data_IF_798324610632
#
_entry.id   IF_798324610632
#
_cell.length_a   1.000
_cell.length_b   1.000
_cell.length_c   1.000
_cell.angle_alpha   90.00
_cell.angle_beta   90.00
_cell.angle_gamma   90.00
#
_symmetry.space_group_name_H-M   'P 1'
#
loop_
_entity.id
_entity.type
_entity.pdbx_description
1 polymer ?
#
# COMPACT_ATOMS: atom_id res chain seq x y z
N UNK A 1 38.40 -0.96 87.31
CA UNK A 1 38.83 -0.53 86.13
C UNK A 1 38.01 -2.20 85.13
N UNK A 2 37.33 -1.71 83.99
CA UNK A 2 36.60 -3.02 83.56
C UNK A 2 36.68 -2.30 82.11
N UNK A 3 37.25 -3.24 81.43
CA UNK A 3 37.29 -2.54 79.28
C UNK A 3 36.30 -3.05 78.75
N UNK A 4 35.87 -2.23 78.02
CA UNK A 4 34.23 -2.97 77.10
C UNK A 4 34.85 -3.27 75.75
N UNK A 5 34.95 -4.40 75.46
CA UNK A 5 36.02 -4.41 74.11
C UNK A 5 34.21 -4.51 73.14
N UNK A 6 34.41 -3.62 72.76
CA UNK A 6 33.35 -3.47 71.28
C UNK A 6 33.48 -4.50 69.83
N UNK A 7 32.99 -5.59 69.77
CA UNK A 7 32.57 -6.00 68.92
C UNK A 7 32.05 -5.22 67.87
N UNK A 8 33.04 -4.70 66.54
CA UNK A 8 32.50 -4.39 65.40
C UNK A 8 32.40 -5.14 64.25
N UNK A 9 30.97 -6.19 64.30
CA UNK A 9 30.68 -7.00 63.13
C UNK A 9 30.26 -6.00 61.68
N UNK A 10 31.46 -6.20 60.79
CA UNK A 10 31.32 -5.92 59.64
C UNK A 10 30.78 -6.92 58.64
N UNK A 11 29.12 -6.30 58.25
CA UNK A 11 28.21 -7.17 57.63
C UNK A 11 28.95 -6.93 56.20
N UNK A 12 29.74 -8.05 55.79
CA UNK A 12 30.13 -7.89 54.42
C UNK A 12 28.76 -8.53 53.16
N UNK A 13 28.53 -7.40 52.99
CA UNK A 13 27.67 -7.48 51.55
C UNK A 13 28.34 -8.14 50.46
N UNK A 14 27.35 -9.21 50.00
CA UNK A 14 28.03 -9.95 48.68
C UNK A 14 27.06 -9.57 47.87
N UNK A 15 27.09 -8.96 46.76
CA UNK A 15 26.64 -8.07 45.70
C UNK A 15 27.09 -9.74 44.76
N UNK A 16 25.90 -9.94 44.70
CA UNK A 16 25.90 -11.62 43.71
C UNK A 16 25.42 -10.41 42.41
N UNK A 17 26.50 -10.17 41.83
CA UNK A 17 26.20 -9.92 40.49
C UNK A 17 25.65 -11.34 39.48
N UNK A 18 24.57 -11.44 39.15
CA UNK A 18 24.34 -12.36 38.30
C UNK A 18 24.64 -12.03 36.97
N UNK A 19 25.56 -13.25 37.14
CA UNK A 19 26.52 -13.38 35.61
C UNK A 19 25.85 -13.82 34.76
N UNK A 20 25.14 -12.79 33.65
CA UNK A 20 24.25 -12.75 32.41
C UNK A 20 24.96 -12.93 30.95
N UNK A 21 24.52 -13.77 30.30
CA UNK A 21 24.94 -13.39 28.59
C UNK A 21 24.35 -12.18 27.78
N UNK A 22 25.44 -11.89 27.37
CA UNK A 22 24.92 -10.45 27.03
C UNK A 22 24.87 -10.74 25.18
N UNK A 23 24.17 -10.32 24.35
CA UNK A 23 24.14 -10.55 22.52
C UNK A 23 24.46 -9.27 22.21
N UNK A 24 25.59 -8.62 21.87
CA UNK A 24 25.61 -7.25 20.93
C UNK A 24 25.82 -7.41 19.76
N UNK A 25 25.11 -6.85 19.00
CA UNK A 25 25.13 -6.46 17.64
C UNK A 25 25.60 -5.20 17.10
N UNK A 26 26.54 -4.96 16.66
CA UNK A 26 27.55 -3.72 16.41
C UNK A 26 26.53 -2.48 15.85
N UNK A 27 26.21 -3.61 14.51
CA UNK A 27 25.47 -2.60 12.98
C UNK A 27 24.31 -3.55 12.78
N UNK A 28 23.18 -3.21 13.73
CA UNK A 28 21.58 -3.95 13.72
C UNK A 28 21.24 -3.38 12.32
N UNK A 29 21.75 -2.11 11.97
CA UNK A 29 20.78 -1.68 10.95
C UNK A 29 21.99 -1.67 9.73
N UNK A 30 21.73 -2.37 8.69
CA UNK A 30 22.38 -2.34 7.67
C UNK A 30 21.33 -1.46 6.07
N UNK A 31 22.36 -0.45 5.29
CA UNK A 31 21.57 0.17 4.75
C UNK A 31 22.28 -0.04 3.07
N UNK A 32 21.58 -0.86 2.36
CA UNK A 32 22.07 -1.22 1.21
C UNK A 32 21.62 0.21 -0.09
N UNK A 33 22.61 1.14 -0.24
CA UNK A 33 22.36 2.40 -1.13
C UNK A 33 22.17 1.30 -2.60
N UNK A 34 21.30 2.00 -3.40
CA UNK A 34 21.67 1.88 -4.94
C UNK A 34 21.90 -0.01 -5.22
N UNK A 35 21.14 -0.27 -4.81
CA UNK A 35 21.43 -1.72 -4.89
C UNK A 35 20.94 -2.22 -6.10
N UNK A 36 21.63 -2.62 -7.33
CA UNK A 36 21.45 -3.47 -8.52
C UNK A 36 20.63 -4.43 -8.35
N UNK A 37 19.43 -4.65 -9.35
CA UNK A 37 18.71 -5.67 -9.69
C UNK A 37 19.61 -6.72 -10.47
N UNK A 38 19.49 -7.76 -9.32
CA UNK A 38 20.04 -9.08 -9.50
C UNK A 38 18.86 -10.34 -9.66
N UNK A 39 19.27 -11.00 -10.13
CA UNK A 39 18.42 -12.37 -9.55
C UNK A 39 19.51 -13.70 -9.02
N UNK A 40 20.44 -13.29 -8.75
CA UNK A 40 21.62 -13.99 -7.89
C UNK A 40 21.13 -14.44 -6.57
N UNK A 41 21.51 -15.20 -5.81
CA UNK A 41 21.06 -14.42 -4.17
C UNK A 41 22.12 -13.44 -3.93
N UNK A 42 22.51 -12.77 -3.09
CA UNK A 42 23.06 -11.91 -2.21
C UNK A 42 22.99 -12.16 -0.59
N UNK A 43 24.08 -12.18 -0.15
CA UNK A 43 24.27 -12.50 1.08
C UNK A 43 24.98 -11.08 2.40
N UNK A 44 24.20 -10.98 3.27
CA UNK A 44 24.25 -9.66 4.10
C UNK A 44 25.00 -10.58 5.38
N UNK A 45 25.76 -9.80 5.85
CA UNK A 45 26.22 -10.32 7.32
C UNK A 45 26.16 -9.29 8.66
N UNK A 46 25.68 -10.08 9.43
CA UNK A 46 25.26 -9.33 10.55
C UNK A 46 26.18 -10.04 11.43
N UNK A 47 27.41 -9.40 12.29
CA UNK A 47 28.57 -10.16 12.90
C UNK A 47 27.74 -9.79 14.88
N UNK A 48 26.70 -10.73 15.16
CA UNK A 48 27.06 -10.88 16.91
C UNK A 48 27.97 -11.21 17.83
N UNK A 49 28.12 -10.45 19.09
CA UNK A 49 29.24 -10.84 19.80
C UNK A 49 28.44 -10.74 21.52
N UNK A 50 29.40 -12.07 22.37
CA UNK A 50 29.00 -12.15 23.42
C UNK A 50 29.57 -11.47 24.12
N UNK A 51 29.27 -10.26 24.75
CA UNK A 51 29.57 -8.93 25.81
C UNK A 51 29.58 -9.52 27.19
N UNK A 52 28.56 -10.35 27.29
CA UNK A 52 28.31 -11.01 29.10
C UNK A 52 29.76 -12.51 29.05
N UNK A 53 29.35 -12.13 30.69
CA UNK A 53 30.28 -13.75 31.44
C UNK A 53 29.61 -15.23 31.04
N UNK A 54 28.36 -15.02 30.79
CA UNK A 54 27.83 -16.52 30.72
C UNK A 54 27.98 -17.14 28.90
N UNK A 55 27.65 -18.10 28.47
CA UNK A 55 27.26 -18.88 26.86
C UNK A 55 26.18 -17.99 26.63
N UNK A 56 26.29 -17.71 25.36
CA UNK A 56 25.38 -17.30 24.78
C UNK A 56 24.54 -18.12 23.47
N UNK A 57 23.42 -18.86 23.42
CA UNK A 57 22.53 -19.36 22.29
C UNK A 57 21.75 -18.89 21.74
N UNK A 58 21.85 -18.53 20.37
CA UNK A 58 20.59 -17.79 19.24
C UNK A 58 19.68 -19.22 19.48
N UNK A 59 18.77 -18.94 19.65
CA UNK A 59 17.71 -20.03 19.43
C UNK A 59 17.12 -19.94 18.56
N UNK A 60 16.64 -18.96 17.67
CA UNK A 60 16.06 -18.52 16.69
C UNK A 60 16.49 -17.05 16.06
N UNK A 61 16.08 -16.95 14.86
CA UNK A 61 16.41 -15.73 13.60
C UNK A 61 15.11 -15.52 12.91
N UNK A 62 14.20 -15.07 13.21
CA UNK A 62 13.04 -14.61 12.40
C UNK A 62 12.78 -13.39 11.67
N UNK A 63 13.27 -13.31 9.84
CA UNK A 63 12.76 -12.51 9.16
C UNK A 63 10.98 -12.30 9.15
N UNK A 64 10.81 -11.10 9.14
CA UNK A 64 9.33 -10.89 9.04
C UNK A 64 8.70 -11.06 7.58
N UNK A 65 9.44 -11.88 6.71
CA UNK A 65 9.08 -11.71 5.55
C UNK A 65 9.80 -12.91 4.56
N UNK A 66 9.02 -13.63 3.47
CA UNK A 66 9.32 -14.92 3.00
C UNK A 66 10.77 -14.64 2.07
N UNK A 67 10.88 -13.55 1.32
CA UNK A 67 11.62 -13.10 0.92
C UNK A 67 13.17 -13.50 1.56
N UNK A 68 13.54 -13.05 2.84
CA UNK A 68 14.70 -13.30 3.42
C UNK A 68 14.63 -14.98 3.81
N UNK A 69 16.35 -15.26 3.92
CA UNK A 69 16.36 -16.48 4.29
C UNK A 69 17.19 -16.10 5.74
N UNK A 70 17.39 -16.38 7.00
CA UNK A 70 18.27 -16.84 7.66
C UNK A 70 19.17 -17.74 7.90
N UNK A 71 20.78 -17.87 8.31
CA UNK A 71 21.37 -18.80 8.58
C UNK A 71 22.18 -18.42 9.81
N UNK A 72 22.63 -18.83 10.91
CA UNK A 72 23.32 -18.59 11.93
C UNK A 72 23.67 -20.29 12.70
N UNK A 73 25.06 -19.72 13.35
CA UNK A 73 25.62 -21.00 14.27
C UNK A 73 24.80 -21.55 15.45
N UNK A 74 24.63 -22.55 15.77
CA UNK A 74 23.87 -23.30 16.44
C UNK A 74 24.70 -23.41 18.21
N UNK A 75 25.77 -23.52 18.04
CA UNK A 75 26.62 -23.91 18.94
C UNK A 75 26.33 -22.50 20.03
N UNK A 76 26.54 -23.14 21.38
CA UNK A 76 26.84 -21.46 22.22
C UNK A 76 27.88 -20.60 21.42
N UNK A 77 27.93 -19.51 22.18
CA UNK A 77 28.85 -18.32 21.94
C UNK A 77 29.57 -17.81 23.04
N UNK A 78 30.67 -18.18 23.56
CA UNK A 78 31.43 -17.75 24.74
C UNK A 78 31.19 -17.00 24.72
N UNK A 79 31.68 -16.31 26.07
CA UNK A 79 32.27 -15.02 26.23
C UNK A 79 33.19 -14.12 25.30
N UNK A 80 33.42 -13.25 25.00
CA UNK A 80 34.34 -12.74 24.14
C UNK A 80 34.41 -13.01 22.88
N UNK A 81 33.37 -14.07 22.30
CA UNK A 81 33.39 -14.18 21.08
C UNK A 81 32.14 -13.61 20.13
N UNK A 82 32.96 -14.06 19.11
CA UNK A 82 31.47 -13.35 18.08
C UNK A 82 31.12 -14.92 16.85
N UNK A 83 30.05 -14.19 16.46
CA UNK A 83 29.45 -15.46 15.37
C UNK A 83 28.52 -13.92 14.33
N UNK A 84 28.36 -15.11 13.22
CA UNK A 84 27.92 -14.36 11.92
C UNK A 84 26.43 -15.20 12.10
N UNK A 85 25.27 -13.81 11.63
CA UNK A 85 24.26 -14.08 11.50
C UNK A 85 24.13 -13.64 9.66
N UNK A 86 24.19 -14.89 8.89
CA UNK A 86 23.47 -14.54 7.32
C UNK A 86 22.55 -14.20 6.71
N UNK A 87 21.79 -12.96 6.44
CA UNK A 87 20.96 -12.95 5.85
C UNK A 87 20.90 -13.07 4.12
N UNK A 88 19.95 -13.99 4.15
CA UNK A 88 20.07 -14.22 2.17
C UNK A 88 19.22 -13.95 1.51
N UNK A 89 18.99 -12.97 0.57
CA UNK A 89 17.86 -12.77 -0.57
C UNK A 89 18.35 -12.77 -2.05
N UNK A 90 17.24 -12.46 -2.70
CA UNK A 90 17.66 -12.31 -4.11
C UNK A 90 17.14 -10.62 -4.57
N UNK A 91 18.00 -9.63 -4.93
CA UNK A 91 17.64 -8.27 -5.05
C UNK A 91 16.48 -8.36 -5.59
N UNK A 92 16.30 -8.26 -7.09
CA UNK A 92 15.29 -8.67 -7.93
C UNK A 92 13.86 -8.91 -7.19
N UNK A 93 13.54 -9.61 -6.17
CA UNK A 93 12.52 -9.62 -5.57
C UNK A 93 12.32 -9.02 -4.23
N UNK A 94 12.65 -7.66 -4.01
CA UNK A 94 13.02 -6.71 -3.06
C UNK A 94 12.23 -5.98 -4.03
N UNK A 95 11.42 -4.45 -3.12
CA UNK A 95 10.96 -3.45 -3.41
C UNK A 95 11.74 -2.43 -4.06
N UNK A 96 11.50 -1.15 -4.76
CA UNK A 96 12.41 -0.40 -5.28
C UNK A 96 13.14 0.25 -3.82
N UNK A 97 12.24 0.44 -2.82
CA UNK A 97 12.59 0.82 -1.63
C UNK A 97 12.05 0.14 -0.27
N UNK A 98 13.16 -0.76 0.38
CA UNK A 98 12.85 -1.79 1.17
C UNK A 98 13.55 -1.23 2.52
N UNK A 99 12.12 -1.77 3.44
CA UNK A 99 13.51 -1.82 4.95
C UNK A 99 12.14 -3.11 5.89
N UNK A 100 13.31 -4.03 6.14
CA UNK A 100 13.18 -5.71 6.20
C UNK A 100 13.60 -5.71 7.46
N UNK A 101 12.34 -6.13 8.60
CA UNK A 101 13.09 -6.85 9.75
C UNK A 101 13.35 -7.98 9.84
N UNK A 102 14.30 -8.27 11.28
CA UNK A 102 14.42 -9.50 11.47
C UNK A 102 14.60 -9.95 12.97
N UNK A 103 14.07 -10.60 13.42
CA UNK A 103 14.28 -10.79 14.91
C UNK A 103 15.38 -12.30 15.63
N UNK A 104 15.72 -11.95 15.79
CA UNK A 104 16.76 -12.35 16.83
C UNK A 104 16.46 -12.84 18.53
N UNK A 105 16.65 -14.16 18.72
CA UNK A 105 16.21 -14.75 20.05
C UNK A 105 17.31 -15.35 20.56
N UNK A 106 17.83 -14.88 21.46
CA UNK A 106 18.44 -15.85 22.20
C UNK A 106 18.07 -16.15 23.72
N UNK A 107 19.10 -17.29 24.86
CA UNK A 107 19.14 -16.39 26.14
C UNK A 107 19.98 -15.44 26.89
N UNK A 108 20.14 -14.56 26.47
CA UNK A 108 20.38 -13.58 26.51
C UNK A 108 19.94 -12.38 27.08
N UNK A 109 20.08 -11.50 27.66
CA UNK A 109 19.04 -10.30 28.05
C UNK A 109 19.81 -9.10 27.67
N UNK A 110 19.12 -8.19 26.59
CA UNK A 110 17.56 -8.92 26.54
C UNK A 110 17.51 -9.90 25.51
N UNK A 111 16.32 -11.40 25.64
CA UNK A 111 16.22 -12.27 24.75
C UNK A 111 16.23 -12.19 23.45
N UNK A 112 15.54 -10.83 23.27
CA UNK A 112 15.28 -10.60 21.94
C UNK A 112 15.75 -9.15 21.27
N UNK A 113 16.48 -9.35 19.69
CA UNK A 113 17.68 -8.22 19.19
C UNK A 113 16.61 -8.21 17.85
N UNK A 114 16.67 -6.76 17.40
CA UNK A 114 16.26 -6.46 16.22
C UNK A 114 17.80 -6.00 15.26
N UNK A 115 17.55 -6.80 13.89
CA UNK A 115 18.32 -6.63 12.73
C UNK A 115 17.32 -6.12 11.68
N UNK A 116 17.98 -4.48 10.57
CA UNK A 116 17.29 -4.19 10.15
C UNK A 116 17.77 -4.11 9.01
N UNK A 117 17.16 -4.54 7.53
CA UNK A 117 17.96 -4.28 6.48
C UNK A 117 16.90 -3.72 5.99
N UNK A 118 17.91 -2.46 5.52
CA UNK A 118 16.90 -1.45 4.70
C UNK A 118 17.48 -0.54 2.94
N UNK A 119 17.10 -0.30 2.07
CA UNK A 119 17.50 0.04 0.87
C UNK A 119 16.85 0.98 -0.10
N UNK A 120 17.72 1.07 -1.45
CA UNK A 120 16.78 0.90 -2.69
C UNK A 120 17.31 0.13 -3.68
N UNK A 121 16.22 -0.88 -4.66
CA UNK A 121 17.15 -1.26 -5.83
C UNK A 121 16.99 -0.29 -6.80
N UNK A 122 18.12 -0.49 -7.45
CA UNK A 122 18.15 0.77 -9.07
C UNK A 122 18.34 -0.94 -10.47
N UNK A 123 18.02 0.04 -11.35
CA UNK A 123 18.47 -0.36 -12.84
C UNK A 123 19.79 -1.16 -12.40
N UNK A 124 20.02 -2.43 -13.07
CA UNK A 124 20.97 -3.15 -13.27
C UNK A 124 21.70 -2.55 -14.83
N UNK A 125 22.50 -1.79 -14.87
CA UNK A 125 22.99 -1.79 -16.70
C UNK A 125 23.29 -2.93 -17.34
N UNK A 126 23.51 -3.89 -16.94
CA UNK A 126 23.82 -5.41 -17.74
C UNK A 126 22.73 -5.77 -17.66
N UNK A 127 21.69 -6.18 -16.90
CA UNK A 127 20.39 -6.93 -16.69
C UNK A 127 19.12 -5.76 -16.62
N UNK A 128 19.01 -5.13 -17.72
CA UNK A 128 17.98 -4.12 -17.39
C UNK A 128 16.00 -4.91 -17.47
N UNK A 129 16.53 -6.06 -18.06
CA UNK A 129 15.22 -6.84 -18.27
C UNK A 129 14.57 -7.45 -16.91
N UNK A 130 15.45 -7.51 -15.76
CA UNK A 130 15.12 -8.07 -14.34
C UNK A 130 14.00 -6.99 -13.44
N UNK A 131 14.17 -5.68 -13.85
CA UNK A 131 13.22 -5.49 -12.90
C UNK A 131 11.93 -5.25 -13.55
N UNK A 132 11.77 -5.25 -15.28
CA UNK A 132 10.63 -5.05 -15.88
C UNK A 132 9.93 -6.96 -16.21
N UNK A 133 9.06 -6.39 -15.01
CA UNK A 133 8.21 -8.13 -14.72
C UNK A 133 6.89 -8.73 -15.39
N UNK A 134 6.34 -7.31 -15.78
CA UNK A 134 4.99 -7.42 -17.24
C UNK A 134 5.39 -7.61 -18.24
N UNK A 135 5.14 -8.90 -19.00
CA UNK A 135 5.26 -9.00 -20.53
C UNK A 135 3.77 -8.28 -21.33
N UNK A 136 4.04 -8.33 -22.24
CA UNK A 136 2.94 -7.88 -23.10
C UNK A 136 3.94 -7.72 -24.81
N UNK A 137 3.61 -9.07 -25.54
CA UNK A 137 3.90 -9.26 -26.52
C UNK A 137 5.52 -9.33 -26.61
N UNK A 138 6.67 -9.46 -25.93
CA UNK A 138 7.60 -9.37 -25.96
C UNK A 138 8.46 -7.35 -25.18
N UNK A 139 7.48 -6.94 -24.72
CA UNK A 139 7.42 -5.58 -24.04
C UNK A 139 7.61 -6.16 -22.78
N UNK A 140 8.35 -5.77 -22.10
CA UNK A 140 8.34 -5.76 -21.02
C UNK A 140 8.51 -4.36 -20.19
N UNK A 141 7.67 -4.62 -19.09
CA UNK A 141 7.15 -3.36 -18.03
C UNK A 141 7.90 -3.34 -16.96
N UNK A 142 7.84 -2.49 -15.96
CA UNK A 142 8.43 -2.15 -14.68
C UNK A 142 6.45 -2.83 -13.54
N UNK A 143 5.93 -2.08 -13.91
CA UNK A 143 4.23 -2.51 -13.59
C UNK A 143 3.06 -2.21 -14.70
N UNK A 144 2.23 -2.62 -15.01
CA UNK A 144 1.17 -2.46 -16.10
C UNK A 144 -0.28 -1.55 -15.17
N UNK A 145 0.66 -0.85 -14.46
CA UNK A 145 -0.35 0.36 -14.40
C UNK A 145 -0.14 1.70 -13.94
N UNK A 146 -0.35 2.70 -14.41
CA UNK A 146 -0.63 3.98 -14.36
C UNK A 146 -1.51 4.47 -13.26
N UNK A 147 -0.81 5.26 -12.33
CA UNK A 147 -1.66 5.63 -11.14
C UNK A 147 -1.42 7.24 -10.87
N UNK A 148 -2.21 7.65 -11.17
CA UNK A 148 -2.41 9.56 -11.47
C UNK A 148 -2.47 9.83 -9.89
N UNK A 149 -2.60 8.89 -9.04
CA UNK A 149 -2.89 9.21 -7.23
C UNK A 149 -3.84 10.32 -7.13
N UNK A 150 -4.44 11.18 -6.32
CA UNK A 150 -5.15 12.33 -6.71
C UNK A 150 -5.01 13.24 -7.79
N UNK A 151 -6.02 13.59 -8.91
CA UNK A 151 -6.17 14.63 -9.27
C UNK A 151 -7.28 15.53 -9.37
N UNK A 152 -7.20 16.76 -9.45
CA UNK A 152 -8.27 17.55 -9.17
C UNK A 152 -9.31 17.85 -10.40
N UNK A 153 -10.25 17.38 -10.24
CA UNK A 153 -11.41 17.93 -11.30
C UNK A 153 -11.50 18.87 -12.56
N UNK A 154 -10.39 19.84 -11.97
CA UNK A 154 -10.10 21.13 -12.89
C UNK A 154 -8.88 20.73 -13.99
N UNK A 155 -8.10 19.52 -13.31
CA UNK A 155 -6.42 19.02 -13.76
C UNK A 155 -6.53 18.80 -15.24
N UNK A 156 -5.78 18.73 -15.98
CA UNK A 156 -4.85 17.20 -16.85
C UNK A 156 -3.43 17.42 -16.34
N UNK A 157 -3.35 16.06 -15.94
CA UNK A 157 -2.42 15.45 -15.05
C UNK A 157 -1.56 14.65 -16.31
N UNK A 158 -0.29 14.73 -16.51
CA UNK A 158 0.58 13.38 -16.97
C UNK A 158 1.61 12.35 -16.41
N UNK A 159 1.53 11.28 -16.79
CA UNK A 159 2.11 10.50 -16.04
C UNK A 159 3.05 9.61 -17.34
N UNK A 160 4.13 8.48 -16.97
CA UNK A 160 5.02 8.34 -17.73
C UNK A 160 5.43 6.56 -17.38
N UNK A 161 5.21 5.93 -18.09
CA UNK A 161 5.19 4.24 -17.58
C UNK A 161 6.47 4.22 -18.92
N UNK A 162 7.59 3.37 -18.15
CA UNK A 162 8.68 3.30 -19.16
C UNK A 162 8.79 1.59 -19.64
N UNK A 163 9.15 1.26 -20.82
CA UNK A 163 8.93 -0.10 -21.52
C UNK A 163 10.27 -0.76 -21.91
N UNK A 164 10.57 -1.67 -21.92
CA UNK A 164 11.98 -2.30 -22.51
C UNK A 164 11.40 -2.96 -23.55
N UNK A 165 11.92 -2.95 -24.82
CA UNK A 165 12.07 -3.95 -25.83
C UNK A 165 13.17 -5.50 -26.00
N UNK A 166 12.55 -6.16 -25.73
CA UNK A 166 13.39 -7.48 -25.58
C UNK A 166 13.44 -8.73 -27.03
N UNK A 167 12.32 -7.88 -27.82
CA UNK A 167 12.45 -8.61 -29.26
C UNK A 167 14.21 -8.50 -30.33
N UNK A 168 13.60 -8.86 -31.17
CA UNK A 168 15.26 -9.17 -32.14
C UNK A 168 15.20 -7.72 -32.71
N UNK A 169 13.53 -7.54 -32.87
CA UNK A 169 13.22 -5.91 -34.28
C UNK A 169 12.80 -4.70 -33.47
N UNK A 170 12.74 -3.49 -34.05
CA UNK A 170 12.76 -2.52 -33.66
C UNK A 170 10.80 -2.22 -33.42
N UNK A 171 9.99 -1.80 -32.42
CA UNK A 171 9.17 -2.00 -31.91
C UNK A 171 8.47 -0.42 -31.76
N UNK A 172 6.90 -0.68 -32.69
CA UNK A 172 6.08 0.79 -32.26
C UNK A 172 4.70 -0.04 -31.35
N UNK A 173 4.82 1.40 -30.70
CA UNK A 173 3.40 1.38 -29.75
C UNK A 173 2.25 1.97 -30.66
N UNK A 174 1.00 1.37 -30.50
CA UNK A 174 -0.24 2.15 -30.95
C UNK A 174 -1.48 1.97 -29.80
N UNK A 175 -2.38 2.88 -29.91
CA UNK A 175 -3.71 2.54 -29.52
C UNK A 175 -5.02 1.67 -29.95
N UNK A 176 -5.25 1.11 -29.24
CA UNK A 176 -6.24 0.00 -29.73
C UNK A 176 -7.85 0.41 -29.40
N UNK A 177 -7.66 0.95 -27.92
CA UNK A 177 -8.89 1.68 -27.00
C UNK A 177 -8.46 2.25 -25.52
N UNK A 178 -8.85 3.11 -25.91
CA UNK A 178 -9.22 4.18 -24.60
C UNK A 178 -10.13 5.07 -24.16
N UNK A 179 -10.27 5.39 -22.67
CA UNK A 179 -11.14 6.59 -22.79
C UNK A 179 -11.38 8.02 -23.27
N UNK A 180 -12.16 8.61 -23.65
CA UNK A 180 -12.02 10.18 -24.63
C UNK A 180 -11.44 10.99 -23.17
N UNK A 181 -11.35 10.63 -22.17
CA UNK A 181 -10.53 11.53 -21.53
C UNK A 181 -8.67 10.75 -21.00
N UNK A 182 -8.35 10.41 -21.90
CA UNK A 182 -7.00 9.46 -21.57
C UNK A 182 -6.47 9.85 -23.18
N UNK A 183 -5.23 10.27 -22.85
CA UNK A 183 -4.36 10.71 -24.39
C UNK A 183 -3.22 9.77 -23.99
N UNK A 184 -2.37 9.23 -24.98
CA UNK A 184 -1.21 7.93 -25.10
C UNK A 184 -0.66 8.68 -25.72
N UNK A 185 1.16 9.08 -25.58
CA UNK A 185 2.14 9.24 -26.68
C UNK A 185 2.89 8.33 -26.42
N UNK A 186 3.95 8.04 -27.62
CA UNK A 186 5.71 7.04 -27.54
C UNK A 186 6.42 7.91 -27.42
N UNK A 187 7.22 7.59 -26.68
CA UNK A 187 8.76 7.98 -27.13
C UNK A 187 9.85 7.03 -26.42
N UNK A 188 10.97 7.12 -27.94
CA UNK A 188 10.94 7.37 -29.36
C UNK A 188 9.79 6.16 -29.84
N UNK A 189 9.20 6.67 -31.20
CA UNK A 189 8.12 6.09 -32.06
C UNK A 189 7.92 4.95 -32.09
N UNK A 190 9.69 4.87 -31.82
CA UNK A 190 9.74 3.52 -32.42
C UNK A 190 11.15 3.19 -31.29
N UNK A 191 11.13 2.01 -30.80
CA UNK A 191 12.00 1.11 -29.69
C UNK A 191 13.04 0.14 -30.49
N UNK A 192 14.36 0.53 -30.64
CA UNK A 192 15.32 -0.45 -31.00
C UNK A 192 15.53 -1.56 -30.42
N UNK A 193 15.59 -2.98 -30.41
CA UNK A 193 16.56 -3.65 -29.79
C UNK A 193 17.24 -3.75 -28.65
N UNK A 194 16.81 -4.04 -27.52
CA UNK A 194 17.30 -4.23 -25.78
C UNK A 194 17.48 -2.55 -25.44
N UNK A 195 16.58 -1.40 -26.16
CA UNK A 195 16.56 -0.24 -25.75
C UNK A 195 15.22 0.19 -24.86
N UNK A 196 15.09 0.88 -24.38
CA UNK A 196 13.76 1.36 -23.52
C UNK A 196 12.53 2.47 -24.33
N UNK A 197 12.10 2.61 -23.99
CA UNK A 197 10.73 3.72 -24.38
C UNK A 197 9.83 4.17 -23.24
N UNK A 198 9.02 4.70 -23.94
CA UNK A 198 8.04 5.59 -22.98
C UNK A 198 6.65 6.09 -23.03
N UNK A 199 5.49 5.38 -22.59
CA UNK A 199 4.37 5.57 -22.74
C UNK A 199 3.84 7.38 -21.96
N UNK A 200 3.72 7.82 -22.55
CA UNK A 200 3.13 9.18 -21.38
C UNK A 200 1.79 9.46 -21.64
N UNK A 201 0.94 9.01 -20.52
CA UNK A 201 -0.26 9.04 -20.71
C UNK A 201 -0.46 10.28 -19.97
N UNK A 202 -2.01 11.03 -20.67
CA UNK A 202 -2.57 12.31 -20.33
C UNK A 202 -3.93 11.94 -19.29
N UNK A 203 -4.35 12.37 -18.50
CA UNK A 203 -5.24 12.12 -17.88
C UNK A 203 -6.25 13.39 -18.09
N UNK A 204 -7.23 13.76 -18.73
CA UNK A 204 -7.93 15.27 -18.67
C UNK A 204 -9.47 14.94 -17.68
N UNK A 205 -8.87 15.29 -16.36
CA UNK A 205 -10.12 15.53 -15.46
C UNK A 205 -11.25 15.98 -15.39
N UNK A 206 -11.47 17.00 -16.11
CA UNK A 206 -12.67 18.06 -16.93
C UNK A 206 -13.47 17.24 -17.63
N UNK A 207 -12.55 16.62 -19.03
CA UNK A 207 -13.01 15.37 -19.62
C UNK A 207 -13.71 14.37 -19.24
N UNK A 208 -13.25 13.46 -18.29
CA UNK A 208 -13.33 12.41 -17.62
C UNK A 208 -15.13 12.84 -17.05
N UNK A 209 -15.35 14.30 -16.26
CA UNK A 209 -16.77 14.48 -15.78
C UNK A 209 -17.06 14.01 -14.22
N UNK A 210 -16.04 13.02 -13.60
CA UNK A 210 -16.13 12.23 -12.47
C UNK A 210 -15.85 12.80 -11.25
N UNK A 211 -15.97 11.83 -10.56
CA UNK A 211 -15.39 11.90 -8.61
C UNK A 211 -15.40 10.70 -8.21
N UNK A 212 -13.90 11.07 -7.15
CA UNK A 212 -13.32 9.36 -6.71
C UNK A 212 -12.67 8.77 -7.57
N UNK A 213 -12.59 7.62 -6.54
CA UNK A 213 -11.71 6.40 -7.46
C UNK A 213 -12.28 6.09 -9.01
N UNK A 214 -11.53 6.50 -9.92
CA UNK A 214 -11.74 5.72 -11.71
C UNK A 214 -10.20 5.01 -11.73
N UNK A 215 -10.96 4.20 -12.96
CA UNK A 215 -10.45 2.79 -13.31
C UNK A 215 -10.73 2.79 -14.46
N UNK A 216 -10.02 2.71 -15.52
CA UNK A 216 -9.84 2.81 -16.66
C UNK A 216 -8.97 1.96 -17.68
N UNK A 217 -9.24 1.37 -18.10
CA UNK A 217 -8.23 0.36 -19.74
C UNK A 217 -7.47 1.28 -20.77
N UNK A 218 -6.35 1.10 -20.73
CA UNK A 218 -5.93 1.57 -22.04
C UNK A 218 -5.01 0.07 -23.02
N UNK A 219 -5.53 0.04 -23.60
CA UNK A 219 -5.31 -1.38 -25.26
C UNK A 219 -4.33 -0.64 -25.91
N UNK A 220 -3.47 -1.52 -26.00
CA UNK A 220 -2.04 -0.97 -26.59
C UNK A 220 -1.81 -1.98 -27.66
N UNK A 221 -1.26 -1.68 -29.16
CA UNK A 221 -1.23 -2.81 -30.07
C UNK A 221 0.29 -2.37 -30.15
N UNK A 222 1.09 -3.56 -30.65
CA UNK A 222 2.40 -3.81 -30.86
C UNK A 222 2.56 -4.17 -32.23
N UNK A 223 3.50 -3.39 -32.56
CA UNK A 223 3.72 -2.87 -34.21
C UNK A 223 2.11 -3.54 -34.89
N UNK A 224 1.45 -2.79 -34.43
CA UNK A 224 0.41 -2.56 -35.02
C UNK A 224 -1.09 -4.04 -35.09
N UNK A 225 -0.33 -5.34 -34.27
CA UNK A 225 -1.03 -6.27 -33.66
C UNK A 225 -2.31 -5.84 -33.04
N UNK A 226 -3.65 -6.46 -33.38
CA UNK A 226 -5.03 -6.16 -32.74
C UNK A 226 -5.13 -7.11 -31.67
N UNK A 227 -4.16 -7.09 -29.94
CA UNK A 227 -4.94 -8.25 -28.79
C UNK A 227 -5.30 -7.01 -27.82
N UNK A 228 -6.22 -7.37 -27.46
CA UNK A 228 -6.50 -6.53 -26.31
C UNK A 228 -6.53 -7.31 -24.92
N UNK A 229 -5.76 -8.41 -25.05
CA UNK A 229 -5.03 -8.76 -23.49
C UNK A 229 -3.49 -7.68 -23.54
N UNK A 230 -3.52 -6.58 -24.44
CA UNK A 230 -2.17 -5.85 -23.82
C UNK A 230 -2.89 -5.14 -22.93
N UNK A 231 -3.07 -4.77 -22.21
CA UNK A 231 -3.56 -3.90 -21.16
C UNK A 231 -2.70 -3.18 -20.30
N UNK A 232 -3.02 -2.08 -19.85
CA UNK A 232 -2.50 -1.35 -19.02
C UNK A 232 -3.92 -0.64 -18.30
N UNK A 233 -3.70 -0.89 -17.04
CA UNK A 233 -4.24 -0.25 -16.13
C UNK A 233 -4.52 1.30 -15.46
N UNK A 234 -5.05 2.31 -15.56
CA UNK A 234 -5.00 3.54 -15.59
C UNK A 234 -6.06 4.35 -14.22
N UNK A 235 -5.65 4.29 -13.53
CA UNK A 235 -6.22 5.24 -11.69
C UNK A 235 -5.81 6.39 -11.57
N UNK A 236 -7.14 7.09 -11.10
CA UNK A 236 -7.04 8.30 -10.88
C UNK A 236 -8.03 8.17 -9.19
N UNK A 237 -7.99 8.84 -8.40
CA UNK A 237 -9.03 9.56 -7.21
C UNK A 237 -9.30 10.96 -7.47
N UNK A 238 -10.45 11.16 -8.54
CA UNK A 238 -10.84 12.81 -9.14
C UNK A 238 -11.60 13.02 -7.51
N UNK A 239 -10.94 14.29 -7.63
CA UNK A 239 -11.36 15.32 -6.07
C UNK A 239 -11.70 16.44 -6.50
N UNK A 240 -12.81 17.50 -6.06
CA UNK A 240 -12.52 19.05 -6.14
C UNK A 240 -11.26 19.57 -5.12
N UNK A 241 -11.05 20.42 -5.26
CA UNK A 241 -10.06 21.41 -4.69
C UNK A 241 -10.84 22.45 -3.78
N UNK A 242 -10.69 21.92 -2.42
CA UNK A 242 -10.34 22.88 -1.01
C UNK A 242 -9.51 23.67 -0.21
N UNK A 243 -8.57 23.02 -1.00
CA UNK A 243 -7.10 24.31 -0.60
C UNK A 243 -7.41 25.66 -0.75
N UNK A 244 -7.97 26.13 -1.79
CA UNK A 244 -8.09 27.55 -1.81
C UNK A 244 -9.20 27.96 -1.51
N UNK A 245 -10.17 27.68 -0.72
CA UNK A 245 -11.24 28.27 0.32
C UNK A 245 -10.87 29.20 1.17
N UNK A 246 -11.15 30.34 1.33
CA UNK A 246 -10.59 31.19 2.58
C UNK A 246 -11.54 30.89 3.89
N UNK A 247 -11.03 31.49 4.85
CA UNK A 247 -11.53 31.12 5.89
C UNK A 247 -13.35 31.23 6.15
N UNK A 248 -13.60 32.20 5.56
CA UNK A 248 -15.09 32.63 5.53
C UNK A 248 -16.02 31.72 4.69
N UNK A 249 -15.50 30.89 3.50
CA UNK A 249 -15.77 30.47 2.93
C UNK A 249 -15.78 28.72 3.36
N UNK A 250 -15.12 28.71 3.76
CA UNK A 250 -14.77 26.66 4.74
C UNK A 250 -16.34 27.50 5.82
N UNK A 251 -16.68 28.46 6.69
CA UNK A 251 -17.30 28.79 7.96
C UNK A 251 -18.79 29.07 7.29
N UNK A 252 -19.31 29.07 5.73
CA UNK A 252 -19.83 29.11 5.21
C UNK A 252 -20.32 27.91 4.25
N UNK A 253 -19.17 26.50 4.32
CA UNK A 253 -19.74 25.67 3.74
C UNK A 253 -20.60 24.66 3.48
N UNK A 254 -21.12 24.27 2.72
CA UNK A 254 -22.32 22.57 2.85
C UNK A 254 -21.18 21.62 3.87
N UNK A 255 -22.09 21.07 4.56
CA UNK A 255 -21.82 20.07 5.71
C UNK A 255 -22.80 18.80 5.49
N UNK A 256 -22.24 17.64 5.25
CA UNK A 256 -22.91 16.67 4.93
C UNK A 256 -23.43 15.93 6.37
N UNK A 257 -24.66 15.96 6.62
CA UNK A 257 -24.67 15.11 7.99
C UNK A 257 -25.88 13.67 7.77
N UNK A 258 -25.53 12.53 8.45
CA UNK A 258 -25.79 11.58 7.95
C UNK A 258 -27.12 11.05 9.80
N UNK A 259 -28.08 10.72 9.25
CA UNK A 259 -28.42 10.20 10.12
C UNK A 259 -28.00 8.82 11.11
N UNK A 260 -27.57 8.02 10.16
CA UNK A 260 -26.48 7.06 10.24
C UNK A 260 -25.82 6.28 9.14
N UNK A 261 -24.37 5.68 9.40
CA UNK A 261 -23.64 5.65 8.34
C UNK A 261 -23.46 4.16 8.02
N UNK A 262 -24.64 3.06 8.95
CA UNK A 262 -24.63 1.69 8.81
C UNK A 262 -26.27 1.80 9.26
N UNK A 263 -26.36 0.36 8.21
CA UNK A 263 -27.86 -0.20 8.41
C UNK A 263 -27.52 -2.01 8.55
N UNK A 264 -28.35 -2.76 9.10
CA UNK A 264 -28.22 -3.80 9.02
C UNK A 264 -29.90 -4.51 8.56
N UNK A 265 -29.64 -5.22 7.78
CA UNK A 265 -31.29 -5.79 7.00
C UNK A 265 -31.68 -7.09 7.27
N UNK A 266 -31.00 -7.55 8.51
CA UNK A 266 -31.03 -8.67 8.85
C UNK A 266 -30.84 -10.14 8.14
N UNK A 267 -32.11 -10.93 8.62
CA UNK A 267 -31.85 -12.14 7.72
C UNK A 267 -32.53 -12.16 6.57
N UNK A 268 -32.24 -12.75 5.05
CA UNK A 268 -32.88 -12.65 4.25
C UNK A 268 -33.13 -13.94 3.44
N UNK A 269 -33.99 -14.47 2.75
CA UNK A 269 -33.92 -15.57 1.95
C UNK A 269 -32.69 -15.68 0.87
N UNK A 270 -32.12 -16.59 -0.24
CA UNK A 270 -31.25 -16.36 -1.46
C UNK A 270 -32.55 -15.98 -2.23
N UNK A 271 -32.19 -14.80 -3.58
CA UNK A 271 -33.48 -14.43 -4.33
C UNK A 271 -33.94 -12.88 -3.75
N UNK A 272 -34.09 -12.55 -2.23
CA UNK A 272 -34.28 -11.35 -2.23
C UNK A 272 -33.79 -10.49 -2.40
N UNK A 273 -34.72 -9.15 -2.12
CA UNK A 273 -34.08 -7.93 -2.36
C UNK A 273 -34.72 -7.03 -1.08
N UNK A 274 -34.08 -6.83 -0.36
CA UNK A 274 -34.12 -5.72 0.53
C UNK A 274 -33.53 -4.03 0.68
N UNK A 275 -34.35 -3.28 1.32
CA UNK A 275 -33.21 -1.92 0.76
C UNK A 275 -33.46 -1.43 2.49
N UNK A 276 -32.13 -0.18 2.16
CA UNK A 276 -31.89 0.45 3.61
C UNK A 276 -32.07 1.97 3.32
N UNK A 277 -32.60 2.70 3.79
CA UNK A 277 -32.86 4.06 3.60
C UNK A 277 -31.50 5.04 4.69
N UNK A 278 -30.77 5.72 4.14
CA UNK A 278 -29.93 7.10 4.63
C UNK A 278 -30.26 8.35 4.87
N UNK A 279 -30.94 9.21 5.60
CA UNK A 279 -30.83 10.86 5.37
C UNK A 279 -29.68 11.18 5.50
N UNK A 280 -29.36 11.90 4.45
CA UNK A 280 -28.68 12.97 4.30
C UNK A 280 -28.97 14.94 4.71
N UNK A 281 -28.79 15.01 5.29
CA UNK A 281 -29.26 16.50 6.08
C UNK A 281 -27.79 17.38 4.71
N UNK A 282 -28.18 18.40 4.80
CA UNK A 282 -27.43 19.71 4.85
C UNK A 282 -27.36 20.53 5.66
N UNK A 283 -26.30 20.26 6.77
CA UNK A 283 -25.76 20.77 8.45
C UNK A 283 -25.31 22.33 7.88
N UNK A 284 -25.01 22.91 6.70
CA UNK A 284 -23.92 23.87 6.22
C UNK A 284 -25.02 24.79 5.71
N UNK A 285 -24.42 26.07 5.10
CA UNK A 285 -24.80 27.29 4.99
C UNK A 285 -25.37 27.51 3.48
N UNK A 286 -24.46 26.29 2.54
CA UNK A 286 -24.45 26.49 1.17
C UNK A 286 -24.99 25.32 0.59
N UNK A 287 -25.60 25.48 -1.00
CA UNK A 287 -26.07 23.98 -1.45
C UNK A 287 -25.67 23.35 -1.01
N UNK A 288 -25.45 21.34 -0.32
CA UNK A 288 -25.21 20.58 -0.78
C UNK A 288 -24.85 19.85 -1.79
N UNK A 289 -24.28 19.28 -2.87
CA UNK A 289 -24.36 18.72 -3.95
C UNK A 289 -23.95 17.23 -3.53
N UNK A 290 -24.94 16.29 -4.14
CA UNK A 290 -24.03 14.56 -4.42
C UNK A 290 -23.54 14.65 -5.35
N UNK A 291 -22.33 14.69 -5.28
CA UNK A 291 -21.53 14.55 -7.01
C UNK A 291 -21.12 12.88 -7.13
N UNK A 292 -21.20 12.22 -6.76
CA UNK A 292 -20.88 10.48 -6.74
C UNK A 292 -21.76 9.89 -5.80
N UNK A 293 -22.71 8.69 -6.10
CA UNK A 293 -22.58 7.40 -5.42
C UNK A 293 -21.98 6.27 -5.99
N UNK A 294 -21.40 5.34 -5.40
CA UNK A 294 -20.85 4.26 -5.63
C UNK A 294 -21.49 3.04 -4.97
N UNK A 295 -21.89 1.81 -5.60
CA UNK A 295 -21.91 0.65 -4.36
C UNK A 295 -20.74 0.02 -4.48
N UNK A 296 -20.02 -0.61 -4.03
CA UNK A 296 -18.76 -1.52 -3.71
C UNK A 296 -19.50 -2.78 -5.16
N UNK A 297 -20.44 -2.99 -4.82
CA UNK A 297 -20.86 -4.53 -5.84
C UNK A 297 -22.20 -4.28 -6.58
N UNK A 298 -21.74 -4.56 -7.94
CA UNK A 298 -23.19 -4.22 -8.86
C UNK A 298 -24.71 -5.32 -8.62
N UNK A 299 -24.61 -5.78 -7.42
CA UNK A 299 -25.58 -6.35 -6.48
C UNK A 299 -26.29 -5.10 -5.65
N UNK A 300 -25.66 -4.08 -5.62
CA UNK A 300 -26.55 -3.09 -4.44
C UNK A 300 -26.70 -1.88 -5.70
N UNK A 301 -28.19 -1.68 -5.82
CA UNK A 301 -28.62 -0.61 -5.97
C UNK A 301 -28.54 1.03 -5.56
N UNK A 302 -27.90 2.07 -6.36
CA UNK A 302 -28.14 2.88 -4.90
C UNK A 302 -29.49 4.39 -5.90
N UNK A 303 -30.17 4.70 -5.18
CA UNK A 303 -31.21 5.74 -5.94
C UNK A 303 -31.03 7.25 -4.43
N UNK A 304 -31.49 8.40 -5.06
CA UNK A 304 -31.09 9.37 -3.94
C UNK A 304 -32.57 9.98 -4.65
N UNK A 305 -33.06 10.82 -3.63
CA UNK A 305 -34.24 11.40 -4.00
C UNK A 305 -33.73 12.92 -4.30
N UNK A 306 -32.79 13.51 -4.38
CA UNK A 306 -32.36 14.78 -5.19
C UNK A 306 -30.59 14.74 -4.58
N UNK A 307 -30.31 15.27 -6.30
CA UNK A 307 -29.10 15.79 -5.80
C UNK A 307 -28.45 16.98 -5.07
N UNK A 308 -29.42 18.31 -5.27
CA UNK A 308 -29.20 19.19 -4.44
C UNK A 308 -29.91 19.09 -3.22
N UNK A 309 -29.23 20.07 -2.25
CA UNK A 309 -29.92 19.85 -1.10
C UNK A 309 -29.61 20.94 -0.20
N UNK A 310 -31.37 21.96 -0.38
CA UNK A 310 -30.56 23.25 0.68
C UNK A 310 -30.16 23.26 1.45
N UNK A 311 -29.61 24.21 2.31
CA UNK A 311 -29.75 24.35 3.70
C UNK A 311 -30.67 23.98 4.62
N UNK A 312 -30.38 23.42 5.92
CA UNK A 312 -31.19 22.79 6.74
C UNK A 312 -32.20 21.86 5.99
N UNK A 313 -32.10 21.02 4.58
CA UNK A 313 -32.88 20.20 4.16
C UNK A 313 -32.38 19.04 4.27
N UNK A 314 -32.99 17.99 3.70
CA UNK A 314 -32.66 17.04 3.48
C UNK A 314 -33.03 15.81 2.40
N UNK A 315 -32.53 14.73 2.05
CA UNK A 315 -32.23 13.48 1.13
C UNK A 315 -32.56 12.61 1.75
N UNK A 316 -32.95 11.44 0.83
CA UNK A 316 -33.13 9.78 1.49
C UNK A 316 -32.04 9.33 0.30
N UNK A 317 -31.18 8.34 0.44
CA UNK A 317 -29.97 7.82 0.14
C UNK A 317 -30.36 6.40 0.19
N UNK A 318 -31.55 5.84 -1.03
CA UNK A 318 -31.47 3.90 -0.89
C UNK A 318 -30.65 3.50 -1.12
N UNK A 319 -30.64 2.38 -0.76
CA UNK A 319 -29.98 1.67 -1.17
C UNK A 319 -29.82 0.25 -1.11
N UNK A 320 -30.03 -0.67 -2.44
CA UNK A 320 -31.03 -2.00 -2.36
C UNK A 320 -30.04 -3.15 -2.46
N UNK A 321 -30.21 -3.88 -2.02
CA UNK A 321 -29.68 -4.97 -2.03
C UNK A 321 -30.35 -6.71 -2.71
N UNK A 322 -29.55 -6.87 -3.45
CA UNK A 322 -30.08 -8.09 -4.22
C UNK A 322 -29.46 -9.67 -3.68
N UNK A 323 -29.70 -10.59 -3.17
CA UNK A 323 -29.57 -11.11 -2.81
C UNK A 323 -29.47 -12.48 -3.60
N UNK A 324 -29.71 -12.22 -4.90
CA UNK A 324 -29.36 -13.44 -6.04
C UNK A 324 -28.08 -13.91 -6.17
N UNK A 325 -27.94 -15.21 -5.55
CA UNK A 325 -26.74 -15.86 -6.00
C UNK A 325 -25.60 -15.47 -4.96
N UNK A 326 -26.27 -14.86 -3.64
CA UNK A 326 -25.50 -14.82 -2.45
C UNK A 326 -25.82 -15.75 -1.36
N UNK A 327 -25.05 -16.25 -0.21
CA UNK A 327 -25.06 -16.83 0.85
C UNK A 327 -23.97 -16.46 1.73
N UNK A 328 -24.85 -16.87 2.96
CA UNK A 328 -23.88 -15.92 4.30
C UNK A 328 -24.02 -14.78 4.72
N UNK A 329 -22.92 -13.95 5.38
CA UNK A 329 -22.86 -12.64 5.90
C UNK A 329 -21.84 -11.70 4.80
N UNK A 330 -23.26 -10.88 4.39
CA UNK A 330 -22.93 -9.97 3.49
C UNK A 330 -22.72 -8.94 4.35
N UNK A 331 -22.10 -7.82 3.67
CA UNK A 331 -21.16 -6.71 3.72
C UNK A 331 -20.82 -5.57 2.69
N UNK A 332 -21.94 -4.73 2.36
CA UNK A 332 -21.68 -3.85 1.34
C UNK A 332 -21.17 -2.40 1.72
N UNK A 333 -20.60 -1.35 0.95
CA UNK A 333 -20.35 0.25 1.00
C UNK A 333 -20.73 0.20 -0.07
N UNK A 334 -21.10 1.81 0.39
CA UNK A 334 -22.05 2.72 -1.03
C UNK A 334 -20.81 4.08 -0.12
N UNK A 335 -19.73 4.54 -1.26
CA UNK A 335 -19.21 5.70 -1.22
C UNK A 335 -20.34 6.18 -1.53
N UNK A 336 -20.11 7.48 -0.98
CA UNK A 336 -21.27 9.12 -1.29
C UNK A 336 -19.71 10.03 -1.30
N UNK A 337 -19.43 11.04 -2.47
CA UNK A 337 -19.12 12.03 -2.43
C UNK A 337 -20.27 13.47 -2.59
N UNK A 338 -19.82 14.34 -2.01
CA UNK A 338 -20.38 15.45 -1.60
C UNK A 338 -18.89 16.67 -2.18
N UNK A 339 -19.58 18.14 -1.64
CA UNK A 339 -18.90 19.57 -2.23
C UNK A 339 -18.62 19.74 -0.36
N UNK A 340 -19.26 19.45 0.81
CA UNK A 340 -18.53 19.56 1.99
C UNK A 340 -17.21 19.57 1.89
N UNK A 341 -16.25 20.49 2.27
CA UNK A 341 -14.99 20.47 1.90
C UNK A 341 -13.91 19.77 3.30
N UNK A 342 -15.01 19.36 4.45
CA UNK A 342 -14.34 19.02 5.50
C UNK A 342 -14.39 17.62 5.72
N UNK A 343 -15.19 17.01 4.83
CA UNK A 343 -15.68 15.69 4.73
C UNK A 343 -16.22 15.07 3.45
N UNK A 344 -15.12 15.18 2.16
CA UNK A 344 -16.27 15.24 0.98
C UNK A 344 -16.47 13.92 0.37
N UNK A 345 -15.83 12.78 1.01
CA UNK A 345 -16.47 11.39 1.23
C UNK A 345 -16.63 10.83 2.31
N UNK A 346 -18.12 9.68 1.69
CA UNK A 346 -18.63 9.28 3.15
C UNK A 346 -18.90 7.79 2.91
N UNK A 347 -18.66 7.40 3.82
CA UNK A 347 -18.79 5.77 3.34
C UNK A 347 -20.03 5.28 4.13
N UNK A 348 -21.43 4.84 3.52
CA UNK A 348 -22.38 4.08 3.95
C UNK A 348 -22.24 2.53 3.94
N UNK A 349 -22.71 1.64 4.85
CA UNK A 349 -22.50 0.01 5.18
C UNK A 349 -24.12 -0.09 5.40
N UNK A 350 -24.12 -1.58 4.79
CA UNK A 350 -25.36 -2.39 4.81
C UNK A 350 -24.66 -3.60 4.83
N UNK A 351 -25.34 -4.34 6.06
CA UNK A 351 -24.80 -5.83 6.32
C UNK A 351 -25.71 -6.80 6.84
N UNK A 352 -25.58 -7.72 6.63
CA UNK A 352 -26.56 -8.82 7.15
C UNK A 352 -26.81 -10.17 6.66
N UNK A 353 -27.42 -11.08 6.83
CA UNK A 353 -27.27 -12.32 6.32
C UNK A 353 -27.80 -13.47 5.64
N UNK A 354 -27.63 -13.78 4.35
CA UNK A 354 -28.22 -14.92 3.58
C UNK A 354 -28.49 -15.90 3.78
N UNK A 355 -29.95 -16.22 4.23
CA UNK A 355 -30.05 -17.88 4.20
C UNK A 355 -30.39 -18.89 2.96
#
# INVERSE_FOLDING_TARGET
>A
MKYFISLISALLFTFTVFAQGVLEIKQSRQTLKNLLADDQPMTVVYTAQNTGTQPVIITRVTPMTSLLKADWPKSPLLPGKSCDIKITFIPMQLLENFNMRILVYSNANPARKELILTGNLVDNPSKPELLYKYNMNGLKFKNNNINFKKVYTWQVATDTLEYYNTLKDAVSLGVIYKSNHLQATFEPAQVAPGKKGKIIVTFDAPKANDYGYVYESLILSVNGSKEYSNRLSVTAELSEDFSKLSPKDKANAPIAQFDKKECNFGEIKQGEKTSCDFTLTNAGKRILFIRKTKASCGCTAVTLGQKEIQPGQSTTIRATFDSTGKSGRQYKSITVITNDPSQPENTLTISGNVK
#
